data_IF_174861967540
#
_entry.id   IF_174861967540
#
_cell.length_a   1.000
_cell.length_b   1.000
_cell.length_c   1.000
_cell.angle_alpha   90.00
_cell.angle_beta   90.00
_cell.angle_gamma   90.00
#
_symmetry.space_group_name_H-M   'P 1'
#
loop_
_entity.id
_entity.type
_entity.pdbx_description
1 polymer ?
#
# COMPACT_ATOMS: atom_id res chain seq x y z
N UNK A 1 -54.33 -9.69 -18.21
CA UNK A 1 -53.23 -8.31 -18.46
C UNK A 1 -52.08 -8.34 -17.44
N UNK A 2 -51.03 -9.12 -17.47
CA UNK A 2 -49.96 -8.91 -16.41
C UNK A 2 -49.11 -7.64 -16.56
N UNK A 3 -49.53 -6.63 -15.74
CA UNK A 3 -47.90 -5.64 -16.41
C UNK A 3 -46.50 -6.41 -15.19
N UNK A 4 -46.32 -7.04 -15.80
CA UNK A 4 -44.37 -7.20 -15.26
C UNK A 4 -43.62 -6.03 -14.52
N UNK A 5 -43.82 -5.23 -14.10
CA UNK A 5 -42.56 -3.96 -13.60
C UNK A 5 -41.30 -4.89 -13.06
N UNK A 6 -41.02 -5.20 -14.19
CA UNK A 6 -39.00 -5.33 -14.03
C UNK A 6 -38.50 -4.25 -13.66
N UNK A 7 -38.63 -3.62 -12.35
CA UNK A 7 -37.53 -2.76 -11.81
C UNK A 7 -36.04 -3.24 -11.97
N UNK A 8 -35.46 -3.50 -12.62
CA UNK A 8 -34.02 -4.23 -12.28
C UNK A 8 -33.60 -2.73 -12.21
N UNK A 9 -33.10 -2.31 -10.66
CA UNK A 9 -32.18 -1.39 -10.60
C UNK A 9 -30.56 -1.79 -10.96
N UNK A 10 -30.79 -1.50 -12.37
CA UNK A 10 -29.22 -1.56 -12.68
C UNK A 10 -28.13 -0.94 -11.59
N UNK A 11 -27.39 -1.43 -10.36
CA UNK A 11 -26.52 -0.67 -9.63
C UNK A 11 -25.34 -0.19 -10.52
N UNK A 12 -25.05 1.05 -11.29
CA UNK A 12 -24.01 1.65 -11.65
C UNK A 12 -23.04 1.12 -11.27
N UNK A 13 -21.81 0.63 -12.59
CA UNK A 13 -20.92 0.21 -12.03
C UNK A 13 -19.89 1.56 -11.22
N UNK A 14 -18.99 0.68 -10.51
CA UNK A 14 -18.29 2.01 -9.23
C UNK A 14 -16.78 2.34 -10.11
N UNK A 15 -16.76 3.76 -10.83
CA UNK A 15 -15.60 3.91 -11.56
C UNK A 15 -14.66 3.60 -10.56
N UNK A 16 -13.41 2.92 -10.44
CA UNK A 16 -12.33 2.62 -9.43
C UNK A 16 -10.92 3.31 -10.49
N UNK A 17 -11.16 3.92 -11.54
CA UNK A 17 -9.74 4.45 -12.10
C UNK A 17 -8.92 5.36 -11.42
N UNK A 18 -9.59 6.34 -10.72
CA UNK A 18 -9.47 7.66 -10.42
C UNK A 18 -8.35 6.98 -9.30
N UNK A 19 -8.82 5.95 -8.69
CA UNK A 19 -8.59 5.68 -7.25
C UNK A 19 -7.05 4.69 -7.67
N UNK A 20 -7.26 3.65 -8.63
CA UNK A 20 -5.99 3.10 -9.23
C UNK A 20 -5.28 3.99 -9.85
N UNK A 21 -5.27 4.76 -10.42
CA UNK A 21 -4.26 5.98 -10.45
C UNK A 21 -3.58 6.67 -9.86
N UNK A 22 -4.60 6.65 -8.30
CA UNK A 22 -3.18 7.72 -6.98
C UNK A 22 -2.66 6.43 -6.61
N UNK A 23 -3.06 5.13 -6.98
CA UNK A 23 -2.37 4.40 -5.91
C UNK A 23 -0.94 3.89 -7.29
N UNK A 24 -1.05 4.14 -7.93
CA UNK A 24 0.56 3.95 -9.28
C UNK A 24 1.01 5.01 -9.45
N UNK A 25 0.25 6.45 -9.00
CA UNK A 25 1.34 7.42 -9.06
C UNK A 25 2.01 7.55 -7.79
N UNK A 26 1.07 6.57 -6.56
CA UNK A 26 2.11 6.31 -5.36
C UNK A 26 3.58 5.40 -5.59
N UNK A 27 3.16 4.23 -6.45
CA UNK A 27 4.38 3.48 -6.37
C UNK A 27 5.30 4.24 -7.13
N UNK A 28 4.45 4.95 -8.30
CA UNK A 28 6.01 5.72 -9.12
C UNK A 28 6.56 6.93 -8.01
N UNK A 29 6.37 7.28 -7.22
CA UNK A 29 6.72 8.28 -6.74
C UNK A 29 7.77 7.18 -5.55
N UNK A 30 7.62 6.37 -4.54
CA UNK A 30 8.06 5.08 -3.67
C UNK A 30 9.16 5.08 -5.18
N UNK A 31 9.46 4.43 -6.49
CA UNK A 31 10.33 3.55 -6.71
C UNK A 31 11.27 4.79 -7.18
N UNK A 32 10.83 6.28 -7.71
CA UNK A 32 11.76 7.30 -7.66
C UNK A 32 12.49 7.75 -6.04
N UNK A 33 12.49 7.14 -5.44
CA UNK A 33 12.43 7.67 -3.87
C UNK A 33 12.27 9.31 -3.36
N UNK A 34 10.68 9.83 -3.90
CA UNK A 34 10.18 10.92 -3.99
C UNK A 34 9.10 10.32 -2.84
N UNK A 35 10.11 10.78 -1.43
CA UNK A 35 9.75 9.98 -0.30
C UNK A 35 8.51 11.30 0.45
N UNK A 36 8.42 12.84 -0.06
CA UNK A 36 8.08 13.60 0.46
C UNK A 36 6.98 13.29 -0.74
N UNK A 37 6.94 13.55 -1.84
CA UNK A 37 5.21 13.61 -3.03
C UNK A 37 4.79 12.01 -2.32
N UNK A 38 5.40 11.13 -2.15
CA UNK A 38 4.69 9.71 -1.57
C UNK A 38 3.75 10.19 -0.64
N UNK A 39 4.84 10.94 0.77
CA UNK A 39 4.17 11.29 1.48
C UNK A 39 2.56 12.52 1.92
N UNK A 40 2.69 13.25 0.73
CA UNK A 40 1.81 13.82 0.85
C UNK A 40 0.48 13.44 0.08
N UNK A 41 0.74 12.20 -0.75
CA UNK A 41 -0.79 11.39 -0.88
C UNK A 41 -1.80 11.03 0.79
N UNK A 42 -1.07 10.86 1.27
CA UNK A 42 -1.63 10.79 2.46
C UNK A 42 -2.29 12.24 3.24
N UNK A 43 -3.60 11.71 3.88
CA UNK A 43 -3.71 12.69 4.89
C UNK A 43 -3.03 13.47 5.98
N UNK A 44 -2.88 14.36 6.37
CA UNK A 44 -1.91 14.95 7.55
C UNK A 44 -1.10 13.83 8.57
N UNK A 45 -2.56 13.27 9.27
CA UNK A 45 -2.25 12.07 9.80
C UNK A 45 -3.19 10.79 9.37
N UNK A 46 -2.20 9.64 9.30
CA UNK A 46 -3.30 8.65 8.76
C UNK A 46 -2.90 7.52 9.32
N UNK A 47 -3.69 6.43 9.57
CA UNK A 47 -4.03 5.15 10.31
C UNK A 47 -3.24 3.94 9.30
N UNK A 48 -1.87 3.63 10.46
CA UNK A 48 -1.06 2.76 9.78
C UNK A 48 -1.58 1.21 10.27
N UNK A 49 -1.53 0.20 9.61
CA UNK A 49 -0.75 -1.09 9.91
C UNK A 49 -0.01 -1.91 9.33
N UNK A 50 1.08 -1.98 10.00
CA UNK A 50 2.75 -2.12 9.59
C UNK A 50 3.31 -3.06 10.42
N UNK A 51 3.41 -4.38 10.43
CA UNK A 51 4.61 -4.83 11.66
C UNK A 51 5.39 -4.22 11.78
N UNK A 52 6.29 -3.55 10.90
CA UNK A 52 7.67 -2.34 11.52
C UNK A 52 7.21 -1.12 12.17
N UNK A 53 5.79 -0.99 12.83
CA UNK A 53 5.36 0.36 13.09
C UNK A 53 5.21 -0.20 14.57
N UNK A 54 5.01 -1.65 15.08
CA UNK A 54 4.52 -2.10 16.18
C UNK A 54 3.08 -2.66 15.86
N UNK A 55 2.56 -3.12 16.99
CA UNK A 55 0.78 -4.04 16.98
C UNK A 55 -0.16 -3.40 16.90
N UNK A 56 -1.32 -3.43 16.19
CA UNK A 56 -2.70 -2.75 15.60
C UNK A 56 -2.40 -1.47 14.61
N UNK A 57 -3.22 -0.59 15.11
CA UNK A 57 -3.24 0.66 14.23
C UNK A 57 -2.50 1.88 15.02
N UNK A 58 -1.60 1.76 14.37
CA UNK A 58 -1.07 3.36 14.52
C UNK A 58 -0.79 4.55 13.57
N UNK A 59 -1.09 5.67 14.62
CA UNK A 59 -1.51 7.00 13.51
C UNK A 59 0.57 7.40 13.25
N UNK A 60 0.50 7.79 11.93
CA UNK A 60 1.40 8.42 10.98
C UNK A 60 1.28 9.87 10.38
N UNK A 61 2.20 10.56 10.77
CA UNK A 61 1.93 12.04 9.94
C UNK A 61 2.93 11.77 8.68
N UNK A 62 2.55 12.89 7.52
CA UNK A 62 3.32 12.89 6.49
C UNK A 62 4.61 12.49 6.86
N UNK A 63 5.09 13.64 8.02
CA UNK A 63 6.61 13.78 7.64
C UNK A 63 7.32 12.53 8.51
N UNK A 64 7.04 11.73 9.37
CA UNK A 64 6.97 10.20 9.95
C UNK A 64 6.88 9.74 8.88
N UNK A 65 6.17 9.58 8.09
CA UNK A 65 5.99 8.23 6.98
C UNK A 65 7.36 8.68 6.01
N UNK A 66 7.41 9.95 5.65
CA UNK A 66 8.68 10.52 4.76
C UNK A 66 9.84 10.32 5.47
N UNK A 67 10.40 10.17 6.25
CA UNK A 67 11.21 9.90 7.45
C UNK A 67 11.38 8.43 7.84
N UNK A 68 10.38 7.38 7.70
CA UNK A 68 10.50 6.21 7.55
C UNK A 68 11.17 5.55 6.71
N UNK A 69 10.80 5.92 5.37
CA UNK A 69 11.07 5.68 4.40
C UNK A 69 11.88 5.86 3.80
N UNK A 70 13.09 7.36 3.83
CA UNK A 70 14.14 7.75 4.13
C UNK A 70 15.12 7.18 4.26
N UNK A 71 15.04 6.43 6.13
CA UNK A 71 15.83 6.32 6.60
C UNK A 71 16.05 4.39 6.11
N UNK A 72 14.95 3.75 5.50
CA UNK A 72 14.99 2.68 5.11
C UNK A 72 15.86 2.19 3.46
N UNK A 73 16.00 3.53 2.85
CA UNK A 73 16.33 4.07 1.94
C UNK A 73 17.90 3.70 1.75
N UNK A 74 18.30 4.62 2.88
CA UNK A 74 19.09 4.62 3.61
C UNK A 74 20.41 2.77 3.84
N UNK A 75 19.52 1.42 4.34
CA UNK A 75 19.76 0.52 4.29
C UNK A 75 19.70 -0.40 3.07
N UNK A 76 18.42 -0.13 1.75
CA UNK A 76 18.56 -0.02 0.79
C UNK A 76 18.46 0.65 0.00
N UNK A 77 20.04 0.92 -0.39
CA UNK A 77 19.95 2.14 -1.64
C UNK A 77 19.39 1.88 -3.06
N UNK A 78 19.01 0.80 -3.02
CA UNK A 78 18.56 0.43 -4.33
C UNK A 78 16.94 -0.27 -4.40
N UNK A 79 15.87 0.45 -2.87
CA UNK A 79 14.90 -0.15 -2.39
C UNK A 79 14.04 0.22 -3.68
N UNK A 80 13.39 -1.06 -4.28
CA UNK A 80 12.44 -0.51 -5.13
C UNK A 80 10.57 -1.58 -5.08
N UNK A 81 9.95 -1.21 -5.38
CA UNK A 81 8.45 -2.20 -4.90
C UNK A 81 7.70 -2.69 -6.37
N UNK A 82 7.79 -3.97 -6.45
CA UNK A 82 7.58 -4.33 -7.65
C UNK A 82 6.05 -4.74 -7.70
N UNK A 83 4.96 -3.79 -8.53
CA UNK A 83 3.68 -3.92 -7.96
C UNK A 83 3.58 -5.38 -9.31
N UNK A 84 2.82 -6.03 -8.50
CA UNK A 84 2.57 -7.54 -9.08
C UNK A 84 0.53 -7.33 -9.57
N UNK A 85 -0.19 -7.10 -9.03
CA UNK A 85 -1.25 -7.45 -9.11
C UNK A 85 -2.47 -5.77 -8.01
N UNK A 86 -2.92 -5.13 -9.00
CA UNK A 86 -3.68 -3.77 -8.21
C UNK A 86 -5.38 -4.93 -8.20
N UNK A 87 -6.26 -4.69 -7.28
CA UNK A 87 -7.23 -4.86 -6.99
C UNK A 87 -8.04 -3.82 -6.47
N UNK A 88 -8.77 -3.26 -6.76
CA UNK A 88 -10.41 -2.27 -6.72
C UNK A 88 -11.28 -2.86 -5.86
N UNK A 89 -11.96 -2.22 -4.81
CA UNK A 89 -13.29 -3.13 -3.93
C UNK A 89 -13.56 -1.88 -3.59
N UNK A 90 -15.02 -1.81 -4.14
CA UNK A 90 -15.76 -0.81 -3.28
C UNK A 90 -15.36 0.66 -4.19
N UNK A 91 -15.82 1.76 -3.60
CA UNK A 91 -15.62 2.69 -4.06
C UNK A 91 -14.03 3.41 -3.03
N UNK A 92 -14.03 2.68 -2.10
CA UNK A 92 -12.62 3.86 -0.94
C UNK A 92 -11.25 2.54 -1.06
N UNK A 93 -11.65 1.22 -1.43
CA UNK A 93 -10.70 0.31 -1.31
C UNK A 93 -9.65 0.21 -2.59
N UNK A 94 -8.45 -0.13 -2.44
CA UNK A 94 -7.65 -0.60 -3.20
C UNK A 94 -6.67 -1.68 -2.68
N UNK A 95 -6.47 -2.51 -3.04
CA UNK A 95 -6.11 -3.92 -2.18
C UNK A 95 -4.56 -3.65 -3.61
N UNK A 96 -3.54 -3.82 -2.92
CA UNK A 96 -2.03 -4.08 -3.92
C UNK A 96 -1.49 -5.13 -3.63
N UNK A 97 -0.83 -6.16 -4.26
CA UNK A 97 0.14 -7.20 -4.35
C UNK A 97 1.29 -6.46 -5.02
N UNK A 98 2.30 -6.48 -4.33
CA UNK A 98 3.54 -6.24 -4.33
C UNK A 98 5.06 -6.82 -3.93
N UNK A 99 6.13 -6.86 -4.19
CA UNK A 99 7.30 -7.24 -3.76
C UNK A 99 8.60 -5.92 -3.73
N UNK A 100 9.02 -6.54 -2.40
CA UNK A 100 10.28 -5.13 -2.13
C UNK A 100 11.03 -5.70 -2.18
N UNK A 101 12.08 -5.15 -2.75
CA UNK A 101 13.01 -5.71 -3.12
C UNK A 101 14.16 -4.54 -2.52
N UNK A 102 15.48 -5.05 -2.26
CA UNK A 102 17.07 -4.34 -2.05
C UNK A 102 17.88 -4.80 -1.80
N UNK A 103 18.98 -4.13 -1.72
CA UNK A 103 20.55 -4.78 -1.24
C UNK A 103 21.01 -3.82 -0.70
N UNK A 104 21.80 -4.15 0.67
CA UNK A 104 22.36 -3.78 1.88
C UNK A 104 23.20 -3.87 1.00
N UNK A 105 23.91 -2.80 2.29
CA UNK A 105 26.02 -2.46 1.79
C UNK A 105 26.30 -3.83 1.74
N UNK A 106 26.38 -5.05 2.78
CA UNK A 106 26.80 -5.83 2.81
C UNK A 106 26.33 -7.39 1.82
N UNK A 107 25.52 -6.85 0.94
CA UNK A 107 25.31 -7.49 -0.26
C UNK A 107 23.87 -8.67 0.38
N UNK A 108 23.59 -8.37 1.25
CA UNK A 108 21.97 -8.77 2.03
C UNK A 108 21.08 -8.36 1.45
N UNK A 109 20.22 -9.07 0.96
CA UNK A 109 18.87 -9.02 0.06
C UNK A 109 17.95 -9.42 0.62
N UNK A 110 16.67 -8.41 0.30
CA UNK A 110 15.75 -7.71 1.02
C UNK A 110 14.97 -8.46 -0.37
N UNK A 111 13.90 -9.05 -0.34
CA UNK A 111 12.42 -9.63 -1.24
C UNK A 111 11.72 -9.92 -0.23
N UNK A 112 10.53 -9.03 -0.19
CA UNK A 112 9.82 -9.70 0.60
C UNK A 112 7.89 -9.45 -0.22
N UNK A 113 7.40 -10.40 -0.50
CA UNK A 113 6.11 -10.02 -0.71
C UNK A 113 4.96 -9.56 0.26
N UNK A 114 4.28 -8.53 -0.16
CA UNK A 114 3.29 -7.28 0.16
C UNK A 114 1.81 -7.67 -0.84
N UNK A 115 1.19 -7.38 0.57
CA UNK A 115 -0.22 -7.46 0.46
C UNK A 115 -0.95 -5.67 1.22
N UNK A 116 -1.26 -4.76 0.74
CA UNK A 116 -1.23 -3.56 0.99
C UNK A 116 -3.27 -3.04 1.04
N UNK A 117 -3.69 -3.01 1.99
CA UNK A 117 -4.98 -2.10 1.52
C UNK A 117 -4.99 -0.43 2.03
N UNK A 118 -5.34 -0.30 0.53
CA UNK A 118 -5.15 1.29 0.83
C UNK A 118 -6.97 1.52 0.95
N UNK A 119 -7.36 2.43 1.92
CA UNK A 119 -8.34 3.05 1.78
C UNK A 119 -7.99 5.15 1.10
N UNK A 120 -8.83 5.11 0.51
CA UNK A 120 -8.96 6.11 -0.63
C UNK A 120 -10.01 7.26 -0.03
N UNK A 121 -10.13 8.51 0.31
CA UNK A 121 -11.36 9.43 -0.01
C UNK A 121 -10.74 10.35 0.40
N UNK A 122 -11.49 11.18 -0.49
CA UNK A 122 -11.67 12.45 -1.34
C UNK A 122 -9.92 12.44 -2.02
N UNK A 123 -9.34 12.16 -2.71
CA UNK A 123 -8.05 12.19 -3.38
C UNK A 123 -7.26 11.21 -2.65
N UNK A 124 -7.30 11.18 -1.34
CA UNK A 124 -6.09 11.40 -0.07
C UNK A 124 -6.00 9.72 0.34
N UNK A 125 -4.80 9.23 0.74
CA UNK A 125 -4.86 7.82 1.50
C UNK A 125 -5.04 7.91 2.78
N UNK A 126 -5.97 7.49 3.82
CA UNK A 126 -6.55 7.49 4.70
C UNK A 126 -5.83 6.53 5.72
N UNK A 127 -6.18 5.44 5.19
CA UNK A 127 -5.55 4.73 5.64
C UNK A 127 -4.25 3.40 5.08
N UNK A 128 -3.42 2.75 5.68
CA UNK A 128 -2.28 1.74 4.54
C UNK A 128 -2.32 0.65 5.69
N UNK A 129 -2.92 -0.39 5.42
CA UNK A 129 -2.93 -1.50 6.33
C UNK A 129 -1.91 -2.71 5.24
N UNK A 130 -1.35 -2.73 5.95
CA UNK A 130 0.22 -3.56 5.28
C UNK A 130 0.34 -5.01 5.96
N UNK A 131 0.27 -5.56 4.79
CA UNK A 131 0.49 -7.26 5.24
C UNK A 131 1.80 -8.24 4.61
N UNK A 132 2.73 -8.62 5.63
CA UNK A 132 3.90 -9.78 4.73
C UNK A 132 4.01 -10.66 5.76
N UNK A 133 4.78 -11.42 5.28
CA UNK A 133 4.69 -12.98 5.66
C UNK A 133 6.48 -12.96 6.11
N UNK A 134 7.06 -12.42 7.10
CA UNK A 134 8.29 -12.30 7.32
C UNK A 134 8.69 -13.54 8.42
N UNK A 135 7.80 -14.63 7.95
CA UNK A 135 7.97 -15.97 8.63
C UNK A 135 9.61 -16.66 8.38
N UNK A 136 10.10 -17.14 9.46
CA UNK A 136 11.68 -17.50 9.31
C UNK A 136 11.32 -18.86 9.93
N UNK A 137 11.40 -20.11 9.29
CA UNK A 137 11.47 -21.11 9.43
C UNK A 137 12.35 -21.52 10.61
N UNK A 138 12.16 -22.08 12.13
CA UNK A 138 13.45 -22.21 13.04
C UNK A 138 14.26 -23.09 12.56
N UNK A 139 15.34 -23.19 11.95
CA UNK A 139 16.40 -24.11 11.73
C UNK A 139 17.05 -24.75 12.90
N UNK A 140 16.93 -24.68 13.82
CA UNK A 140 17.62 -24.85 15.13
C UNK A 140 17.02 -25.94 15.28
N UNK A 141 16.05 -26.88 15.45
CA UNK A 141 15.10 -28.03 15.67
C UNK A 141 15.76 -29.13 14.55
N UNK A 142 17.11 -29.49 14.76
CA UNK A 142 17.47 -30.66 14.57
C UNK A 142 17.24 -31.66 15.68
#
# INVERSE_FOLDING_TARGET
MFISCNNQNQLKPIDTSKNEEIVKQYFEYFNSHNWKKMAEMYTETADFKDPSLGKGIVKQTRKQTEDKYAELNKIFPDLHDKVIQIYPSGENHIVVEFVSTGTAPDNSKLELPICTVFTIENGLITKDFTYFDNFQADTTKK
#
